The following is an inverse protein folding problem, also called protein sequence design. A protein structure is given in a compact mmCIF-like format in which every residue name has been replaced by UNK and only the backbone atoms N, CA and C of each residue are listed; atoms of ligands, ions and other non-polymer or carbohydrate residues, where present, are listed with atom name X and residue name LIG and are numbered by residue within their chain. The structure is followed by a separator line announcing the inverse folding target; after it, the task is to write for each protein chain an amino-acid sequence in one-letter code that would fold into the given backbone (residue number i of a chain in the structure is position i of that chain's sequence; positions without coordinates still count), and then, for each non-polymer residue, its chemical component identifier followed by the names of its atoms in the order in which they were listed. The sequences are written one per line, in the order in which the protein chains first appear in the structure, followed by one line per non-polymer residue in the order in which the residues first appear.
data_IF_968487626285
#
_entry.id   IF_968487626285
#
_cell.length_a   1.000
_cell.length_b   1.000
_cell.length_c   1.000
_cell.angle_alpha   90.00
_cell.angle_beta   90.00
_cell.angle_gamma   90.00
#
_symmetry.space_group_name_H-M   'P 1'
#
loop_
_entity.id
_entity.type
_entity.pdbx_description
1 polymer ?
#
# COMPACT_ATOMS: atom_id res chain seq x y z
N UNK A 1 -0.49 -21.55 27.49
CA UNK A 1 -0.86 -20.67 27.03
C UNK A 1 -0.77 -19.17 26.80
N UNK A 2 -0.41 -18.31 27.88
CA UNK A 2 0.17 -17.05 27.99
C UNK A 2 1.44 -16.96 27.31
N UNK A 3 1.96 -18.40 27.25
CA UNK A 3 3.74 -18.12 26.76
C UNK A 3 3.56 -17.46 24.78
N UNK A 4 2.29 -18.65 24.30
CA UNK A 4 1.79 -18.36 22.63
C UNK A 4 1.38 -16.55 22.53
N UNK A 5 0.37 -16.26 23.36
CA UNK A 5 0.18 -14.87 23.42
C UNK A 5 1.08 -13.51 23.60
N UNK A 6 2.04 -13.95 24.20
CA UNK A 6 3.32 -12.97 24.37
C UNK A 6 4.72 -13.19 22.81
N UNK A 7 4.52 -14.32 22.49
CA UNK A 7 5.49 -14.44 21.41
C UNK A 7 4.95 -13.97 20.24
N UNK A 8 3.60 -13.66 20.21
CA UNK A 8 3.11 -12.79 18.75
C UNK A 8 3.09 -11.28 19.05
N UNK A 9 3.55 -10.66 19.81
CA UNK A 9 3.91 -9.44 19.79
C UNK A 9 5.56 -8.93 18.72
N UNK A 10 5.63 -9.98 18.42
CA UNK A 10 7.16 -9.71 17.30
C UNK A 10 6.28 -9.99 16.09
N UNK A 11 5.19 -10.11 15.80
CA UNK A 11 4.31 -10.31 15.04
C UNK A 11 3.22 -9.60 14.54
N UNK A 12 2.80 -8.52 15.17
CA UNK A 12 1.87 -7.12 15.01
C UNK A 12 0.81 -8.17 14.92
N UNK A 13 0.78 -8.90 15.29
CA UNK A 13 -0.39 -9.77 15.35
C UNK A 13 -1.29 -9.79 17.06
N UNK A 14 -2.30 -9.18 17.47
CA UNK A 14 -2.26 -10.13 18.82
C UNK A 14 -4.12 -10.50 18.88
N UNK A 15 -4.23 -11.21 20.19
CA UNK A 15 -5.34 -12.08 20.29
C UNK A 15 -6.35 -11.95 21.62
N UNK A 16 -7.60 -11.50 21.57
CA UNK A 16 -7.82 -11.56 22.95
C UNK A 16 -8.76 -12.05 23.23
N UNK A 17 -9.15 -13.43 24.01
CA UNK A 17 -10.50 -13.61 24.32
C UNK A 17 -11.79 -13.00 24.39
N UNK A 18 -12.91 -13.54 23.74
CA UNK A 18 -14.19 -12.94 23.31
C UNK A 18 -15.40 -14.07 24.32
N UNK A 19 -16.01 -13.72 24.74
CA UNK A 19 -17.53 -14.88 25.42
C UNK A 19 -17.42 -15.75 24.04
N UNK A 20 -17.61 -15.46 22.83
CA UNK A 20 -17.94 -16.64 21.93
C UNK A 20 -16.71 -17.19 20.89
N UNK A 21 -15.71 -16.49 21.46
CA UNK A 21 -14.28 -16.81 20.50
C UNK A 21 -12.91 -16.13 20.98
N UNK A 22 -12.55 -15.50 19.73
CA UNK A 22 -11.32 -14.99 19.79
C UNK A 22 -11.32 -13.36 18.61
N UNK A 23 -10.78 -12.60 19.33
CA UNK A 23 -10.77 -11.14 18.86
C UNK A 23 -8.90 -10.69 18.19
N UNK A 24 -8.94 -11.45 17.14
CA UNK A 24 -7.80 -11.02 16.53
C UNK A 24 -7.58 -9.26 16.31
N UNK A 25 -6.79 -8.72 16.39
CA UNK A 25 -6.06 -7.32 16.42
C UNK A 25 -4.76 -7.60 14.91
N UNK A 26 -4.65 -6.89 13.88
CA UNK A 26 -3.69 -6.72 12.89
C UNK A 26 -3.24 -5.22 13.20
N UNK A 27 -1.63 -4.93 13.51
CA UNK A 27 -1.21 -3.48 13.52
C UNK A 27 -0.65 -3.88 11.90
N UNK A 28 -0.84 -3.08 11.13
CA UNK A 28 0.01 -2.84 9.43
C UNK A 28 1.46 -1.99 10.34
N UNK A 29 2.18 -2.23 9.24
CA UNK A 29 3.48 -1.25 9.51
C UNK A 29 4.19 -1.06 8.12
N UNK A 30 5.10 -0.39 7.44
CA UNK A 30 5.90 0.16 6.38
C UNK A 30 6.94 0.89 6.97
N UNK A 31 8.26 0.13 6.29
CA UNK A 31 9.41 0.62 6.49
C UNK A 31 9.70 1.10 7.56
N UNK A 32 9.31 0.12 8.86
CA UNK A 32 9.43 0.54 10.41
C UNK A 32 8.69 1.17 10.74
N UNK A 33 7.58 2.25 10.28
CA UNK A 33 6.56 2.92 10.82
C UNK A 33 5.30 2.20 11.09
N UNK A 34 4.88 2.37 12.58
CA UNK A 34 3.57 1.50 12.85
C UNK A 34 2.27 2.51 12.13
N UNK A 35 1.20 1.88 11.40
CA UNK A 35 0.72 2.14 10.67
C UNK A 35 -1.26 1.60 11.52
N UNK A 36 -2.10 1.64 10.66
CA UNK A 36 -3.59 1.33 10.85
C UNK A 36 -3.45 -0.03 11.41
N UNK A 37 -4.19 -0.40 12.50
CA UNK A 37 -4.82 -1.62 12.99
C UNK A 37 -6.23 -1.90 12.62
N UNK A 38 -6.54 -2.89 12.49
CA UNK A 38 -7.39 -4.02 11.80
C UNK A 38 -7.79 -5.01 13.11
N UNK A 39 -9.29 -5.28 12.81
CA UNK A 39 -9.85 -6.72 13.52
C UNK A 39 -10.58 -7.38 13.16
N UNK A 40 -10.33 -8.71 13.44
CA UNK A 40 -11.12 -9.86 13.59
C UNK A 40 -11.94 -10.27 14.47
N UNK A 41 -13.55 -10.55 14.61
CA UNK A 41 -14.05 -11.22 15.96
C UNK A 41 -14.05 -12.62 15.11
N UNK A 42 -13.59 -13.71 15.54
CA UNK A 42 -13.47 -15.18 15.20
C UNK A 42 -15.01 -15.51 16.60
N UNK A 43 -15.94 -16.37 16.01
CA UNK A 43 -16.47 -17.57 16.81
C UNK A 43 -16.12 -18.80 16.66
N UNK A 44 -15.71 -19.35 17.86
CA UNK A 44 -15.13 -20.65 17.81
C UNK A 44 -16.13 -21.80 17.67
N UNK A 45 -17.23 -22.02 17.41
CA UNK A 45 -18.20 -22.77 17.05
C UNK A 45 -18.06 -22.96 15.88
N UNK A 46 -17.83 -24.17 15.54
CA UNK A 46 -17.38 -24.98 13.99
C UNK A 46 -19.46 -24.95 13.57
N UNK A 47 -19.11 -24.51 12.27
CA UNK A 47 -17.91 -23.80 11.25
C UNK A 47 -17.67 -22.54 12.41
N UNK A 48 -16.33 -22.57 11.94
CA UNK A 48 -15.86 -20.65 12.13
C UNK A 48 -16.39 -20.27 11.68
N UNK A 49 -16.61 -18.64 12.05
CA UNK A 49 -17.14 -17.73 11.63
C UNK A 49 -16.74 -16.28 12.12
N UNK A 50 -16.88 -15.21 11.23
CA UNK A 50 -16.47 -14.18 11.43
C UNK A 50 -17.72 -12.82 11.48
N UNK A 51 -17.55 -12.49 13.15
CA UNK A 51 -18.72 -12.19 13.58
C UNK A 51 -18.83 -10.14 13.26
N UNK A 52 -17.83 -10.02 13.76
CA UNK A 52 -17.16 -8.04 13.25
C UNK A 52 -16.24 -8.32 12.80
N UNK A 53 -15.77 -7.23 11.95
CA UNK A 53 -14.37 -6.98 11.95
C UNK A 53 -14.09 -5.31 11.89
N UNK A 54 -13.15 -5.28 11.22
CA UNK A 54 -13.15 -3.12 10.83
C UNK A 54 -11.79 -3.50 9.22
N UNK A 55 -12.26 -4.58 8.85
CA UNK A 55 -11.65 -4.89 7.42
C UNK A 55 -12.35 -4.21 6.37
N UNK A 56 -11.22 -3.04 5.60
CA UNK A 56 -11.81 -2.40 4.47
C UNK A 56 -12.63 -3.42 3.58
N UNK A 57 -13.98 -2.52 3.30
CA UNK A 57 -14.75 -3.53 2.31
C UNK A 57 -14.25 -3.77 1.09
N UNK A 58 -13.31 -3.55 0.59
CA UNK A 58 -12.68 -3.76 -0.76
C UNK A 58 -11.18 -4.86 -0.59
N UNK A 59 -11.03 -4.99 0.82
CA UNK A 59 -10.00 -6.49 0.71
C UNK A 59 -10.90 -7.30 0.94
N UNK A 60 -10.56 -8.58 0.12
CA UNK A 60 -11.38 -9.71 -0.27
C UNK A 60 -11.39 -10.66 0.77
N UNK A 61 -12.32 -10.76 1.76
CA UNK A 61 -11.85 -11.56 3.23
C UNK A 61 -13.05 -12.25 3.50
N UNK A 62 -14.05 -12.41 2.55
CA UNK A 62 -14.89 -13.13 2.10
C UNK A 62 -14.58 -14.42 1.20
N UNK A 63 -13.42 -14.13 0.08
CA UNK A 63 -13.14 -15.35 -0.44
C UNK A 63 -11.78 -15.80 0.46
N UNK A 64 -10.99 -15.19 1.18
CA UNK A 64 -9.91 -15.66 1.78
C UNK A 64 -10.61 -15.99 2.79
N UNK A 65 -11.57 -16.07 3.80
CA UNK A 65 -12.37 -17.03 4.58
C UNK A 65 -13.04 -17.99 4.26
N UNK A 66 -13.48 -18.16 2.64
CA UNK A 66 -14.38 -19.16 2.57
C UNK A 66 -13.29 -20.26 1.78
N UNK A 67 -11.91 -20.11 1.71
CA UNK A 67 -10.60 -20.66 1.34
C UNK A 67 -10.02 -21.38 2.17
N UNK A 68 -9.96 -20.93 3.39
CA UNK A 68 -8.90 -21.11 4.64
C UNK A 68 -9.59 -20.72 6.07
N UNK A 69 -10.35 -20.40 6.15
CA UNK A 69 -10.90 -20.14 8.01
C UNK A 69 -11.00 -21.49 8.20
N UNK A 70 -11.76 -22.69 7.67
CA UNK A 70 -12.52 -23.93 8.22
C UNK A 70 -11.39 -24.98 8.17
N UNK A 71 -10.34 -24.80 7.04
CA UNK A 71 -8.96 -25.57 6.79
C UNK A 71 -7.90 -25.33 7.88
N UNK A 72 -7.29 -24.06 7.68
CA UNK A 72 -6.11 -23.54 8.46
C UNK A 72 -6.44 -22.00 8.30
N UNK A 73 -6.67 -21.73 9.79
CA UNK A 73 -6.88 -20.49 10.38
C UNK A 73 -5.74 -19.68 10.19
N UNK A 74 -3.98 -20.20 10.66
CA UNK A 74 -2.93 -19.78 10.64
C UNK A 74 -3.01 -19.23 9.27
N UNK A 75 -3.06 -19.58 7.93
CA UNK A 75 -2.96 -19.66 6.50
C UNK A 75 -4.26 -17.77 6.20
N UNK A 76 -5.48 -18.19 6.95
CA UNK A 76 -6.58 -16.83 6.33
C UNK A 76 -5.43 -15.83 7.13
N UNK A 77 -5.30 -15.95 8.40
CA UNK A 77 -4.79 -14.68 9.25
C UNK A 77 -3.28 -14.00 8.32
N UNK A 78 -2.21 -14.92 7.77
CA UNK A 78 -1.43 -14.70 7.22
C UNK A 78 -1.99 -13.82 6.10
N UNK A 79 -3.13 -14.40 4.74
CA UNK A 79 -2.73 -13.85 3.71
C UNK A 79 -3.73 -12.61 3.91
N UNK A 80 -4.71 -12.30 4.99
CA UNK A 80 -5.02 -11.20 5.60
C UNK A 80 -4.60 -10.04 5.82
N UNK A 81 -3.01 -10.38 6.58
CA UNK A 81 -2.02 -9.66 7.14
C UNK A 81 -1.01 -9.07 5.46
N UNK A 82 -1.11 -9.65 4.50
CA UNK A 82 -0.38 -9.43 3.43
C UNK A 82 -1.04 -8.23 2.60
N UNK A 83 -2.69 -8.56 2.38
CA UNK A 83 -3.68 -7.70 2.06
C UNK A 83 -3.73 -5.88 2.92
N UNK A 84 -3.75 -6.18 4.16
CA UNK A 84 -3.79 -5.19 5.26
C UNK A 84 -2.35 -4.54 5.21
N UNK A 85 -1.05 -4.97 5.21
CA UNK A 85 0.03 -4.00 5.01
C UNK A 85 0.14 -3.92 3.83
N UNK A 86 -0.33 -4.37 2.77
CA UNK A 86 -0.21 -3.73 1.38
C UNK A 86 -0.81 -2.77 1.27
N UNK A 87 -2.05 -2.56 1.49
CA UNK A 87 -2.83 -1.65 1.51
C UNK A 87 -2.42 -0.61 2.63
N UNK A 88 -2.26 -0.12 3.67
CA UNK A 88 -1.83 0.26 4.67
C UNK A 88 -0.49 1.06 3.73
N UNK A 89 0.29 0.22 3.27
CA UNK A 89 1.69 0.84 2.59
C UNK A 89 1.41 1.43 1.73
N UNK A 90 0.52 1.17 0.72
CA UNK A 90 0.34 1.99 -0.09
C UNK A 90 -0.45 3.25 0.07
N UNK A 91 -1.73 3.47 0.54
CA UNK A 91 -2.20 4.08 1.44
C UNK A 91 -1.35 5.63 1.86
N UNK A 92 -0.25 5.01 3.08
CA UNK A 92 0.90 5.79 3.22
C UNK A 92 1.93 5.94 2.19
N UNK A 93 2.67 5.65 1.52
CA UNK A 93 3.35 6.14 0.42
C UNK A 93 2.49 7.12 -0.01
N UNK A 94 1.04 7.10 -0.02
CA UNK A 94 0.15 8.34 -1.06
C UNK A 94 0.12 9.39 -0.42
N UNK A 95 -0.39 8.95 0.83
CA UNK A 95 -0.38 10.26 2.25
C UNK A 95 1.13 10.92 1.77
N UNK A 96 2.47 10.10 2.16
CA UNK A 96 3.59 11.02 2.27
C UNK A 96 3.77 12.25 0.67
N UNK A 97 3.11 11.04 -0.12
CA UNK A 97 3.17 12.05 -1.76
C UNK A 97 2.36 13.46 -1.35
N UNK A 98 1.51 13.56 -0.71
CA UNK A 98 0.42 14.71 -0.93
C UNK A 98 1.16 16.02 0.26
N UNK A 99 1.98 14.90 1.66
CA UNK A 99 2.10 15.65 2.64
C UNK A 99 3.50 16.58 1.89
N UNK A 100 4.71 15.21 2.25
CA UNK A 100 6.25 15.60 2.42
C UNK A 100 6.53 15.89 0.83
N UNK A 101 5.81 16.26 -0.09
CA UNK A 101 6.32 16.21 -1.56
C UNK A 101 5.25 17.26 -2.44
N UNK A 102 4.58 17.90 -1.78
CA UNK A 102 3.78 18.48 -2.34
C UNK A 102 4.28 19.55 -3.30
N UNK A 103 5.04 20.21 -2.81
CA UNK A 103 5.47 21.50 -3.57
C UNK A 103 6.13 20.65 -5.16
N UNK A 104 6.23 19.69 -5.51
CA UNK A 104 6.77 18.87 -6.72
C UNK A 104 6.11 18.17 -7.37
N UNK A 105 4.62 18.88 -7.22
CA UNK A 105 3.42 17.98 -7.30
C UNK A 105 2.73 19.19 -8.35
N UNK A 106 2.11 18.88 -9.35
CA UNK A 106 0.86 20.21 -9.73
C UNK A 106 -0.40 19.65 -9.94
N UNK A 107 -0.76 20.44 -8.73
CA UNK A 107 -2.00 20.26 -7.90
C UNK A 107 -2.23 18.61 -7.57
N UNK A 108 -3.67 18.05 -7.05
CA UNK A 108 -3.85 16.80 -6.24
C UNK A 108 -3.60 15.91 -6.48
N UNK A 109 -2.55 14.41 -5.71
CA UNK A 109 -2.77 13.29 -6.12
C UNK A 109 -4.31 13.17 -6.46
N UNK A 110 -4.80 12.02 -7.52
CA UNK A 110 -5.70 11.13 -7.64
C UNK A 110 -5.40 10.27 -7.22
N UNK A 111 -6.68 9.29 -6.06
CA UNK A 111 -6.14 7.78 -5.60
C UNK A 111 -7.66 7.59 -5.77
N UNK A 112 -7.68 6.47 -5.91
CA UNK A 112 -9.04 5.71 -5.49
C UNK A 112 -8.71 5.15 -4.19
N UNK A 113 -9.91 4.43 -3.34
CA UNK A 113 -10.16 4.05 -1.59
C UNK A 113 -9.14 3.08 -1.41
N UNK A 114 -8.47 2.18 -2.44
CA UNK A 114 -7.93 0.83 -2.05
C UNK A 114 -6.07 1.21 -2.79
N UNK A 115 -6.19 2.53 -3.15
CA UNK A 115 -5.32 3.08 -2.91
C UNK A 115 -4.27 2.24 -4.46
N UNK A 116 -4.97 1.37 -4.88
CA UNK A 116 -3.91 0.91 -5.95
C UNK A 116 -4.40 1.29 -7.63
N UNK A 117 -4.95 2.74 -7.92
CA UNK A 117 -4.49 3.45 -8.58
C UNK A 117 -4.11 4.63 -7.88
N UNK A 118 -3.05 5.10 -8.63
CA UNK A 118 -2.64 6.72 -8.58
C UNK A 118 -2.78 7.09 -9.42
N UNK A 119 -2.80 8.74 -9.44
CA UNK A 119 -2.43 9.57 -10.62
C UNK A 119 -2.67 10.57 -10.00
N UNK A 120 -1.02 11.42 -11.32
CA UNK A 120 -0.90 12.72 -10.51
C UNK A 120 0.28 13.20 -11.58
N UNK A 121 0.90 14.70 -11.16
CA UNK A 121 1.47 15.47 -12.24
C UNK A 121 2.37 15.89 -11.38
N UNK A 122 3.54 16.07 -11.73
CA UNK A 122 5.21 16.19 -10.99
C UNK A 122 5.75 16.81 -12.13
N UNK A 123 6.64 17.85 -11.67
CA UNK A 123 7.69 18.59 -12.10
C UNK A 123 8.82 18.22 -11.00
N UNK A 124 10.06 17.87 -12.28
CA UNK A 124 11.32 17.61 -11.81
C UNK A 124 12.41 18.92 -12.00
N UNK A 125 13.27 19.06 -12.00
CA UNK A 125 14.15 20.01 -12.07
C UNK A 125 15.80 19.63 -12.40
N UNK A 126 15.80 18.67 -13.42
CA UNK A 126 16.93 18.34 -13.54
C UNK A 126 17.70 20.11 -14.50
N UNK A 127 18.96 20.06 -13.73
CA UNK A 127 19.87 21.23 -14.19
C UNK A 127 19.36 22.67 -14.33
N UNK A 128 18.63 23.01 -13.45
CA UNK A 128 17.48 24.04 -13.61
C UNK A 128 16.38 24.38 -14.45
N UNK A 129 16.00 23.33 -15.37
CA UNK A 129 14.60 23.42 -16.03
C UNK A 129 13.63 22.24 -15.54
N UNK A 130 12.35 23.34 -15.35
CA UNK A 130 11.49 22.00 -15.17
C UNK A 130 10.60 21.71 -15.07
N UNK A 131 10.57 20.35 -15.99
CA UNK A 131 9.64 19.66 -16.91
C UNK A 131 8.42 18.90 -15.98
N UNK A 132 6.76 19.38 -16.85
CA UNK A 132 6.14 18.31 -16.03
C UNK A 132 5.48 17.21 -16.45
N UNK A 133 5.68 15.95 -15.91
CA UNK A 133 5.20 14.55 -16.37
C UNK A 133 3.64 14.69 -15.61
N UNK A 134 2.89 13.35 -15.80
CA UNK A 134 2.03 12.71 -15.59
C UNK A 134 2.32 11.54 -15.40
N UNK A 135 1.76 11.03 -14.39
CA UNK A 135 2.02 9.84 -13.98
C UNK A 135 1.01 9.08 -13.25
N UNK A 136 0.84 7.34 -13.88
CA UNK A 136 -0.35 6.82 -13.86
C UNK A 136 0.06 5.16 -13.29
N UNK A 137 -0.14 5.06 -11.87
CA UNK A 137 0.58 3.95 -10.99
C UNK A 137 -0.37 3.07 -10.92
N UNK A 138 -0.41 1.51 -11.22
CA UNK A 138 -1.52 0.05 -11.16
C UNK A 138 -1.07 -0.57 -10.42
N UNK A 139 -1.55 -0.63 -9.03
CA UNK A 139 -0.92 -2.17 -8.27
C UNK A 139 -1.88 -3.23 -8.70
N UNK A 140 -1.79 -4.14 -9.51
CA UNK A 140 -2.26 -5.23 -10.10
C UNK A 140 -1.97 -6.42 -8.69
N UNK A 141 -1.10 -6.47 -7.75
CA UNK A 141 -1.00 -7.42 -6.66
C UNK A 141 -1.33 -6.58 -5.90
N UNK A 142 -2.29 -6.77 -4.97
CA UNK A 142 -3.10 -6.16 -3.92
C UNK A 142 -2.47 -6.42 -2.68
N UNK A 143 -1.53 -7.19 -2.74
CA UNK A 143 -0.43 -8.12 -1.68
C UNK A 143 0.68 -7.37 -1.54
N UNK A 144 0.80 -6.35 -2.52
CA UNK A 144 2.33 -5.53 -2.35
C UNK A 144 1.99 -4.35 -2.62
N UNK A 145 3.47 -3.99 -2.01
CA UNK A 145 3.27 -2.04 -1.83
C UNK A 145 4.07 -1.47 -2.85
N UNK A 146 4.51 -2.35 -3.58
CA UNK A 146 5.33 -1.72 -5.07
C UNK A 146 4.88 -2.10 -6.19
N UNK A 147 4.43 -0.84 -7.24
CA UNK A 147 3.61 -0.78 -8.34
C UNK A 147 3.58 -1.65 -9.35
N UNK A 148 3.46 -2.26 -9.62
CA UNK A 148 3.38 -3.39 -11.06
C UNK A 148 2.93 -3.30 -12.33
N UNK A 149 2.60 -1.73 -12.73
CA UNK A 149 2.42 -0.90 -14.13
C UNK A 149 2.24 0.18 -14.01
N UNK A 150 3.18 0.69 -14.52
CA UNK A 150 3.74 2.45 -14.78
C UNK A 150 3.29 2.90 -15.75
N UNK A 151 2.73 4.32 -16.46
CA UNK A 151 2.55 4.73 -17.11
C UNK A 151 3.29 6.34 -16.97
N UNK A 152 4.05 6.89 -17.30
CA UNK A 152 4.50 7.95 -16.93
C UNK A 152 4.53 9.14 -18.87
N UNK A 153 4.03 9.96 -18.73
CA UNK A 153 3.75 11.03 -19.78
C UNK A 153 4.23 12.31 -19.77
N UNK A 154 4.49 12.89 -20.74
CA UNK A 154 4.72 14.36 -20.93
C UNK A 154 3.25 15.67 -21.00
N UNK A 155 3.04 16.25 -20.50
CA UNK A 155 2.43 17.35 -21.48
C UNK A 155 3.03 17.83 -22.16
N UNK A 156 2.40 17.51 -23.45
CA UNK A 156 2.77 18.50 -24.99
C UNK A 156 2.68 17.63 -26.01
N UNK A 157 2.07 17.91 -26.54
CA UNK A 157 1.36 17.36 -28.49
C UNK A 157 3.08 16.96 -29.27
N UNK A 158 4.00 17.40 -28.66
CA UNK A 158 4.92 17.40 -29.96
C UNK A 158 5.99 16.69 -29.25
N UNK A 159 6.78 15.95 -30.07
CA UNK A 159 8.40 14.87 -29.92
C UNK A 159 8.48 15.27 -28.87
N UNK A 160 9.13 14.84 -27.94
CA UNK A 160 9.90 15.25 -26.18
C UNK A 160 11.11 15.70 -26.78
N UNK A 161 12.09 16.37 -26.69
CA UNK A 161 13.58 16.40 -27.11
C UNK A 161 14.02 14.97 -26.01
N UNK A 162 15.25 14.32 -26.83
CA UNK A 162 15.66 13.08 -26.29
C UNK A 162 16.06 12.99 -24.93
N UNK A 163 16.34 14.12 -24.47
CA UNK A 163 16.42 14.27 -22.71
C UNK A 163 15.19 13.93 -22.12
N UNK A 164 14.16 14.51 -22.19
CA UNK A 164 12.91 14.57 -21.11
C UNK A 164 12.45 12.59 -21.62
N UNK A 165 13.04 12.38 -22.92
CA UNK A 165 12.25 11.15 -22.70
C UNK A 165 13.06 10.21 -22.82
N UNK A 166 14.28 10.13 -22.31
CA UNK A 166 15.36 9.50 -21.34
C UNK A 166 15.12 9.25 -19.87
N UNK A 167 14.32 11.22 -19.70
CA UNK A 167 14.22 10.78 -18.21
C UNK A 167 13.09 10.33 -17.95
N UNK A 168 11.98 10.43 -18.57
CA UNK A 168 10.74 9.96 -18.49
C UNK A 168 10.58 8.29 -18.44
N UNK A 169 11.61 7.38 -18.88
CA UNK A 169 11.87 6.54 -18.89
C UNK A 169 12.62 6.03 -17.75
N UNK A 170 13.55 6.50 -17.57
CA UNK A 170 14.07 6.43 -16.08
C UNK A 170 13.43 6.58 -14.81
N UNK A 171 11.94 7.52 -14.92
CA UNK A 171 11.06 7.42 -14.17
C UNK A 171 10.44 6.93 -13.51
N UNK A 172 10.09 6.01 -14.97
CA UNK A 172 9.41 5.02 -15.16
C UNK A 172 9.72 3.87 -14.35
N UNK A 173 11.06 3.69 -14.27
CA UNK A 173 11.88 2.66 -14.10
C UNK A 173 11.49 2.44 -12.43
N UNK A 174 12.54 4.09 -12.06
CA UNK A 174 12.35 4.16 -10.64
C UNK A 174 10.87 4.17 -9.64
N UNK A 175 9.87 3.93 -10.51
CA UNK A 175 8.66 3.72 -10.06
C UNK A 175 8.31 2.38 -9.63
N UNK A 176 8.89 1.40 -10.69
CA UNK A 176 9.06 -0.13 -10.25
C UNK A 176 10.08 -0.38 -8.81
N UNK A 177 11.04 0.33 -9.20
CA UNK A 177 11.86 -0.59 -8.16
C UNK A 177 12.06 0.17 -7.16
N UNK A 178 11.34 1.56 -6.78
CA UNK A 178 11.33 1.97 -5.72
C UNK A 178 9.90 2.31 -4.82
N UNK A 179 9.49 1.95 -3.37
CA UNK A 179 8.71 2.53 -3.46
C UNK A 179 8.56 4.31 -3.06
N UNK A 180 7.26 5.24 -3.49
CA UNK A 180 7.03 6.34 -4.04
C UNK A 180 7.64 7.69 -3.21
N UNK A 181 7.62 7.76 -1.77
CA UNK A 181 8.16 8.76 -1.14
C UNK A 181 9.82 8.32 -1.40
N UNK A 182 10.31 7.15 -1.87
CA UNK A 182 12.08 7.36 -1.96
C UNK A 182 12.21 7.53 -3.53
N UNK A 183 11.33 7.58 -4.39
CA UNK A 183 11.53 8.03 -5.98
C UNK A 183 11.57 9.54 -6.17
N UNK A 184 10.72 10.31 -4.86
CA UNK A 184 10.21 11.67 -4.78
C UNK A 184 11.58 12.08 -3.96
N UNK A 185 12.00 11.49 -2.79
CA UNK A 185 13.04 11.66 -1.96
C UNK A 185 14.34 12.08 -3.38
N UNK A 186 14.71 10.83 -3.91
CA UNK A 186 15.66 11.08 -5.57
C UNK A 186 15.84 11.84 -6.33
N UNK A 187 14.35 12.56 -6.31
CA UNK A 187 14.15 13.99 -7.38
C UNK A 187 14.64 14.94 -6.47
N UNK A 188 14.47 14.97 -5.26
CA UNK A 188 14.26 16.43 -3.78
C UNK A 188 16.12 16.28 -4.17
N UNK A 189 16.64 14.91 -3.87
CA UNK A 189 18.02 15.18 -3.85
C UNK A 189 19.24 15.83 -5.23
N UNK A 190 18.32 15.92 -6.30
CA UNK A 190 18.79 15.98 -7.73
C UNK A 190 18.56 17.20 -7.71
N UNK A 191 17.76 18.35 -7.58
CA UNK A 191 17.23 19.55 -7.98
C UNK A 191 18.05 20.45 -6.72
#
# INVERSE_FOLDING_TARGET
MKAILQAYRFTRISGKLTSQGVCVCISTAFEGNLLDSYFVNLVMEKPLWIHHHSVPVFIPLEEISAKYLQTNTQHFLFVLCEYLNAYSGRKHQADRLQSDFAALLVGPLQRNSLCNLLSFTYKVKPEGQSFPFCSRLLYKDLTTTLTTDVTVTSQGTEALPRMWEEQRAAHENLFFMKPLHQVFTSFAKKG
#
